data_IF_659520935746
#
_entry.id   IF_659520935746
#
_cell.length_a   1.000
_cell.length_b   1.000
_cell.length_c   1.000
_cell.angle_alpha   90.00
_cell.angle_beta   90.00
_cell.angle_gamma   90.00
#
_symmetry.space_group_name_H-M   'P 1'
#
loop_
_entity.id
_entity.type
_entity.pdbx_description
1 polymer ?
#
# COMPACT_ATOMS: atom_id res chain seq x y z
N UNK A 1 8.29 11.70 16.18
CA UNK A 1 8.27 10.18 16.01
C UNK A 1 8.54 9.43 14.96
N UNK A 2 7.15 9.43 14.04
CA UNK A 2 7.27 9.22 12.60
C UNK A 2 8.09 9.75 11.26
N UNK A 3 8.07 11.20 11.16
CA UNK A 3 9.47 11.58 10.46
C UNK A 3 10.70 10.82 10.81
N UNK A 4 11.05 10.99 12.18
CA UNK A 4 12.30 10.36 12.51
C UNK A 4 13.04 8.81 12.40
N UNK A 5 11.84 8.56 12.34
CA UNK A 5 11.88 6.69 12.50
C UNK A 5 11.65 6.39 11.00
N UNK A 6 10.80 6.93 10.49
CA UNK A 6 10.28 6.37 8.96
C UNK A 6 10.65 7.27 8.04
N UNK A 7 10.03 7.99 7.81
CA UNK A 7 9.76 9.19 6.46
C UNK A 7 11.16 9.73 5.92
N UNK A 8 12.11 10.37 6.79
CA UNK A 8 13.00 10.97 6.46
C UNK A 8 13.97 9.81 6.21
N UNK A 9 14.35 8.95 7.16
CA UNK A 9 15.29 7.96 6.01
C UNK A 9 15.03 7.53 4.82
N UNK A 10 13.52 6.63 4.99
CA UNK A 10 13.18 6.87 3.77
C UNK A 10 13.06 7.59 2.39
N UNK A 11 12.80 8.90 2.12
CA UNK A 11 13.00 9.80 1.69
C UNK A 11 14.47 10.06 1.24
N UNK A 12 15.70 10.57 1.82
CA UNK A 12 16.92 10.44 2.42
C UNK A 12 17.26 8.90 1.42
N UNK A 13 17.11 8.00 1.28
CA UNK A 13 17.38 6.46 0.26
C UNK A 13 17.25 6.92 -0.44
N UNK A 14 15.56 7.11 -1.28
CA UNK A 14 15.04 7.63 -2.69
C UNK A 14 15.41 8.80 -3.35
N UNK A 15 16.66 9.59 -2.32
CA UNK A 15 17.54 10.84 -3.55
C UNK A 15 18.51 10.03 -3.48
N UNK A 16 19.65 9.12 -2.42
CA UNK A 16 20.53 8.72 -2.44
C UNK A 16 20.43 7.50 -3.91
N UNK A 17 19.56 6.73 -4.00
CA UNK A 17 19.09 6.23 -5.36
C UNK A 17 19.60 6.56 -6.49
N UNK A 18 18.52 7.82 -6.86
CA UNK A 18 18.43 8.60 -7.37
C UNK A 18 20.06 9.42 -8.04
N UNK A 19 20.82 9.96 -6.96
CA UNK A 19 22.12 10.28 -7.19
C UNK A 19 23.05 9.10 -7.76
N UNK A 20 22.79 7.97 -7.91
CA UNK A 20 23.14 6.50 -8.97
C UNK A 20 22.48 5.95 -10.12
N UNK A 21 21.35 7.10 -10.60
CA UNK A 21 20.51 6.60 -11.52
C UNK A 21 20.03 5.38 -11.03
N UNK A 22 19.35 4.72 -10.14
CA UNK A 22 18.92 3.55 -9.86
C UNK A 22 17.31 4.18 -9.48
N UNK A 23 16.27 3.39 -10.50
CA UNK A 23 15.46 3.76 -10.41
C UNK A 23 14.45 3.40 -8.94
N UNK A 24 13.80 4.23 -8.26
CA UNK A 24 13.11 4.27 -6.93
C UNK A 24 11.59 4.44 -6.74
N UNK A 25 10.59 3.83 -6.56
CA UNK A 25 9.18 4.00 -6.26
C UNK A 25 9.12 3.85 -4.90
N UNK A 26 8.59 5.14 -4.23
CA UNK A 26 7.62 5.23 -3.24
C UNK A 26 6.35 5.91 -2.99
N UNK A 27 5.73 5.35 -1.81
CA UNK A 27 4.41 5.43 -1.96
C UNK A 27 4.22 6.53 -0.23
N UNK A 28 3.09 6.40 -0.21
CA UNK A 28 2.91 7.59 0.88
C UNK A 28 1.01 6.53 1.26
N UNK A 29 1.20 5.93 2.58
CA UNK A 29 -0.08 4.92 2.39
C UNK A 29 -0.96 6.10 3.43
N UNK A 30 -2.09 6.42 3.19
CA UNK A 30 -2.97 7.48 3.96
C UNK A 30 -4.30 6.85 4.08
N UNK A 31 -4.60 6.01 3.70
CA UNK A 31 -6.19 5.27 3.70
C UNK A 31 -5.77 4.73 5.31
N UNK A 32 -7.19 5.45 6.08
CA UNK A 32 -7.65 4.79 7.26
C UNK A 32 -8.25 4.09 7.37
N UNK A 33 -7.90 2.80 7.87
CA UNK A 33 -8.34 1.86 8.03
C UNK A 33 -9.59 1.54 9.24
N UNK A 34 -10.76 0.54 9.45
CA UNK A 34 -11.57 0.26 10.29
C UNK A 34 -11.55 -0.28 11.61
N UNK A 35 -9.98 -0.32 11.70
CA UNK A 35 -9.54 -1.37 13.36
C UNK A 35 -8.78 -0.28 13.94
N UNK A 36 -8.87 0.98 13.86
CA UNK A 36 -7.93 1.55 15.02
C UNK A 36 -8.65 2.86 15.34
N UNK A 37 -8.73 3.27 16.18
CA UNK A 37 -8.85 5.11 16.47
C UNK A 37 -8.24 5.89 15.56
N UNK A 38 -8.67 6.22 14.92
CA UNK A 38 -8.28 6.81 13.55
C UNK A 38 -7.87 8.73 14.43
N UNK A 39 -9.01 8.96 15.40
CA UNK A 39 -8.54 10.60 16.15
C UNK A 39 -7.20 10.84 17.00
N UNK A 40 -6.80 9.47 17.76
CA UNK A 40 -5.53 9.22 18.12
C UNK A 40 -4.08 8.90 17.69
N UNK A 41 -4.40 7.58 16.56
CA UNK A 41 -3.47 7.20 16.01
C UNK A 41 -3.39 7.72 14.24
N UNK A 42 -4.35 8.02 14.25
CA UNK A 42 -4.75 8.47 12.36
C UNK A 42 -4.35 6.78 11.61
N UNK A 43 -3.28 7.36 10.44
CA UNK A 43 -2.93 5.85 9.49
C UNK A 43 -2.00 5.59 10.16
N UNK A 44 -1.95 4.32 11.25
CA UNK A 44 -0.43 4.27 11.87
C UNK A 44 0.41 3.14 11.26
N UNK A 45 1.47 2.75 11.79
CA UNK A 45 2.75 1.94 10.75
C UNK A 45 1.51 0.81 10.90
N UNK A 46 2.08 -0.61 9.61
CA UNK A 46 1.51 -1.44 9.46
C UNK A 46 0.18 -1.68 9.04
N UNK A 47 -0.52 -0.45 8.94
CA UNK A 47 -2.12 -0.61 8.10
C UNK A 47 -1.75 -0.40 6.87
N UNK A 48 -1.10 -0.92 6.16
CA UNK A 48 -0.69 -0.84 4.63
C UNK A 48 -0.79 -2.36 4.00
N UNK A 49 -0.63 -3.21 5.01
CA UNK A 49 -0.15 -4.73 5.17
C UNK A 49 -1.50 -5.41 4.38
N UNK A 50 -2.80 -5.32 4.50
CA UNK A 50 -3.90 -6.00 4.31
C UNK A 50 -4.59 -5.28 2.83
N UNK A 51 -3.32 -4.65 2.16
CA UNK A 51 -4.01 -3.61 0.93
C UNK A 51 -2.77 -4.60 -0.05
N UNK A 52 -1.63 -4.38 0.68
CA UNK A 52 -0.37 -4.80 -0.06
C UNK A 52 -1.03 -6.37 -0.45
N UNK A 53 -0.83 -7.44 0.69
CA UNK A 53 -1.66 -8.91 -0.05
C UNK A 53 -2.80 -9.02 -0.12
N UNK A 54 -3.70 -8.19 -0.66
CA UNK A 54 -5.11 -8.70 -0.91
C UNK A 54 -5.80 -9.23 -0.20
N UNK A 55 -5.48 -8.98 1.01
CA UNK A 55 -6.11 -9.71 2.37
C UNK A 55 -7.68 -9.52 2.37
N UNK A 56 -8.55 -9.25 1.77
CA UNK A 56 -10.07 -8.58 1.69
C UNK A 56 -11.04 -9.24 2.52
N UNK A 57 -10.66 -10.57 3.21
CA UNK A 57 -10.79 -11.61 4.00
C UNK A 57 -10.65 -11.54 5.39
N UNK A 58 -9.66 -10.21 5.52
CA UNK A 58 -9.42 -10.34 6.87
C UNK A 58 -8.81 -11.24 7.66
N UNK A 59 -8.41 -12.38 6.79
CA UNK A 59 -7.75 -13.56 7.31
C UNK A 59 -6.47 -13.70 8.47
N UNK A 60 -6.65 -14.08 9.80
CA UNK A 60 -6.03 -13.68 10.80
C UNK A 60 -5.63 -12.41 11.80
N UNK A 61 -6.48 -11.55 10.87
CA UNK A 61 -7.33 -9.95 12.07
C UNK A 61 -8.31 -10.47 12.85
N UNK A 62 -7.62 -10.01 14.14
CA UNK A 62 -9.10 -9.66 15.16
C UNK A 62 -9.99 -8.80 15.05
N UNK A 63 -9.52 -7.93 14.63
CA UNK A 63 -10.59 -7.18 14.08
C UNK A 63 -10.51 -6.24 12.05
N UNK A 64 -11.49 -6.79 11.11
CA UNK A 64 -11.16 -6.59 9.62
C UNK A 64 -11.01 -4.79 9.56
N UNK A 65 -9.40 -4.62 9.26
CA UNK A 65 -9.17 -3.69 8.82
C UNK A 65 -10.27 -2.99 7.65
N UNK A 66 -10.90 -3.27 7.02
CA UNK A 66 -11.33 -2.80 5.77
C UNK A 66 -13.49 -2.45 6.20
N UNK A 67 -13.76 -1.49 5.98
CA UNK A 67 -14.94 -0.47 6.58
C UNK A 67 -15.98 -1.77 6.15
N UNK A 68 -17.13 -1.73 6.76
CA UNK A 68 -18.15 -2.62 6.64
C UNK A 68 -19.38 -2.03 5.63
N UNK A 69 -19.32 -0.91 6.03
CA UNK A 69 -19.89 -0.01 4.89
C UNK A 69 -20.02 -0.37 3.28
N UNK A 70 -21.04 -0.90 2.45
CA UNK A 70 -20.93 -1.38 0.96
C UNK A 70 -19.65 -0.23 0.19
N UNK A 71 -20.24 0.69 0.49
CA UNK A 71 -19.90 1.33 -1.12
C UNK A 71 -18.53 1.79 -0.66
N UNK A 72 -17.94 2.08 0.55
CA UNK A 72 -16.77 2.23 1.07
C UNK A 72 -15.85 1.20 1.06
N UNK A 73 -16.55 -0.01 1.65
CA UNK A 73 -15.65 -1.73 1.10
C UNK A 73 -15.29 -1.50 -0.14
N UNK A 74 -16.02 -1.61 -0.86
CA UNK A 74 -15.86 -1.39 -2.39
C UNK A 74 -14.37 -0.35 -2.72
N UNK A 75 -14.46 0.53 -2.52
CA UNK A 75 -13.11 1.54 -2.83
C UNK A 75 -11.90 0.90 -2.36
N UNK A 76 -12.23 0.44 -0.82
CA UNK A 76 -10.94 -0.34 -0.39
C UNK A 76 -10.50 -1.71 -1.18
N UNK A 77 -11.54 -2.08 -1.30
CA UNK A 77 -11.38 -3.72 -2.41
C UNK A 77 -10.82 -3.33 -3.21
N UNK A 78 -10.98 -1.99 -4.07
CA UNK A 78 -10.24 -1.81 -5.38
C UNK A 78 -9.12 -1.72 -4.90
N UNK A 79 -8.57 -0.67 -4.05
CA UNK A 79 -7.18 -0.34 -3.54
C UNK A 79 -6.60 -1.44 -3.14
N UNK A 80 -6.92 -2.14 -2.37
CA UNK A 80 -6.04 -3.66 -1.78
C UNK A 80 -6.01 -4.55 -3.73
N UNK A 81 -6.95 -4.24 -4.52
CA UNK A 81 -6.45 -5.26 -5.70
C UNK A 81 -5.26 -4.05 -5.93
N UNK A 82 -5.25 -2.83 -6.55
CA UNK A 82 -4.25 -2.37 -7.20
C UNK A 82 -3.02 -1.98 -6.78
N UNK A 83 -2.79 -1.83 -5.13
CA UNK A 83 -1.78 -2.26 -4.51
C UNK A 83 -1.05 -4.11 -4.63
N UNK A 84 -1.87 -4.82 -4.51
CA UNK A 84 -1.49 -5.76 -4.81
C UNK A 84 -0.39 -6.47 -5.93
N UNK A 85 -1.32 -5.67 -6.85
CA UNK A 85 -0.94 -6.17 -8.58
C UNK A 85 0.43 -5.00 -8.94
N UNK A 86 0.31 -3.76 -7.94
CA UNK A 86 1.57 -2.66 -8.18
C UNK A 86 2.78 -3.56 -7.77
N UNK A 87 2.77 -4.08 -6.54
CA UNK A 87 3.24 -5.39 -5.67
C UNK A 87 4.22 -5.94 -6.83
N UNK A 88 3.42 -6.89 -6.92
CA UNK A 88 3.88 -8.12 -8.01
C UNK A 88 3.89 -7.57 -9.60
N UNK A 89 3.64 -6.67 -9.95
CA UNK A 89 4.56 -5.89 -11.02
C UNK A 89 5.90 -5.57 -10.65
N UNK A 90 6.13 -4.64 -9.54
CA UNK A 90 7.89 -4.36 -8.97
C UNK A 90 8.33 -5.47 -9.26
N UNK A 91 7.84 -6.69 -8.34
CA UNK A 91 8.94 -8.19 -8.69
C UNK A 91 8.85 -8.88 -9.90
N UNK A 92 7.75 -8.61 -10.67
CA UNK A 92 8.30 -9.48 -11.77
C UNK A 92 8.92 -8.53 -12.91
N UNK A 93 9.15 -6.82 -12.81
CA UNK A 93 9.26 -5.87 -14.40
C UNK A 93 10.23 -5.14 -13.76
N UNK A 94 10.09 -5.25 -12.69
CA UNK A 94 10.95 -4.01 -11.97
C UNK A 94 10.21 -2.44 -11.89
N UNK A 95 9.25 -2.40 -12.38
CA UNK A 95 8.33 -1.24 -12.14
C UNK A 95 7.23 -1.71 -11.54
N UNK A 96 6.49 -1.09 -10.80
CA UNK A 96 4.89 -1.15 -10.45
C UNK A 96 4.02 -0.64 -11.42
N UNK A 97 4.13 0.09 -12.62
CA UNK A 97 3.22 0.68 -13.89
C UNK A 97 2.89 -0.47 -14.25
N UNK A 98 3.27 -1.78 -14.89
CA UNK A 98 2.88 -3.02 -15.48
C UNK A 98 1.76 -3.76 -14.71
N UNK A 99 1.28 -2.98 -13.85
CA UNK A 99 0.38 -3.52 -12.86
C UNK A 99 -1.55 -3.32 -13.63
N UNK A 100 -1.16 -2.80 -15.00
CA UNK A 100 -2.52 -2.88 -15.62
C UNK A 100 -2.55 -4.14 -16.60
N UNK A 101 -3.12 -5.40 -15.98
CA UNK A 101 -3.34 -6.09 -16.91
C UNK A 101 -3.43 -5.70 -18.29
N UNK A 102 -2.43 -6.39 -19.04
CA UNK A 102 -3.19 -6.35 -20.77
C UNK A 102 -4.15 -6.76 -21.03
N UNK A 103 -5.41 -6.03 -21.24
CA UNK A 103 -6.57 -7.00 -21.97
C UNK A 103 -6.27 -7.14 -23.72
N UNK A 104 -5.46 -8.61 -23.08
CA UNK A 104 -5.12 -9.00 -24.69
C UNK A 104 -3.58 -10.10 -24.63
N UNK A 105 -4.00 -11.21 -24.06
CA UNK A 105 -3.06 -12.54 -24.19
C UNK A 105 -4.20 -13.21 -25.71
N UNK A 106 -3.46 -13.49 -26.80
CA UNK A 106 -4.40 -13.97 -28.08
C UNK A 106 -5.11 -15.11 -27.75
#
# INVERSE_FOLDING_TARGET
LGDALFSAGRRFASQKWADYRTPSYSYFFDTPPANLDLETLGVAHFQEIPFTFANTKAVGWDTDPFPSEPKKRQKYLKLAEIMSRMWISFVVTGAPNFHYGKSSLP
#
